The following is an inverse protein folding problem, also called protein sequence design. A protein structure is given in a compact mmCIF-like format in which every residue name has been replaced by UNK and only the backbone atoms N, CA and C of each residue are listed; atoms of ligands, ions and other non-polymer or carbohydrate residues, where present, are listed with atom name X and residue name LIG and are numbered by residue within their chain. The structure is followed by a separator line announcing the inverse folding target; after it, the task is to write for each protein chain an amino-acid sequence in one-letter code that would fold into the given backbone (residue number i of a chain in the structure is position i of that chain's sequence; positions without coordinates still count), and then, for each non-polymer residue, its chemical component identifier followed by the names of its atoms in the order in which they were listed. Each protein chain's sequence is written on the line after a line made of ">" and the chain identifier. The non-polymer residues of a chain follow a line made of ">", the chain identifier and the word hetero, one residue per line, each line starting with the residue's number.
data_IF_949963108257
#
_entry.id   IF_949963108257
#
_cell.length_a   1.000
_cell.length_b   1.000
_cell.length_c   1.000
_cell.angle_alpha   90.00
_cell.angle_beta   90.00
_cell.angle_gamma   90.00
#
_symmetry.space_group_name_H-M   'P 1'
#
loop_
_entity.id
_entity.type
_entity.pdbx_description
1 polymer ?
#
# COMPACT_ATOMS: atom_id res chain seq x y z
N UNK A 1 -13.44 -10.32 -4.34
CA UNK A 1 -12.97 -8.35 -4.14
C UNK A 1 -11.56 -8.18 -3.42
N UNK A 2 -10.52 -8.99 -3.47
CA UNK A 2 -9.38 -8.61 -2.49
C UNK A 2 -8.22 -7.46 -2.99
N UNK A 3 -8.44 -6.44 -3.26
CA UNK A 3 -7.07 -5.38 -3.73
C UNK A 3 -5.98 -5.97 -2.78
N UNK A 4 -5.11 -6.28 -3.24
CA UNK A 4 -4.32 -6.26 -2.64
C UNK A 4 -2.73 -6.00 -3.75
N UNK A 5 -1.57 -5.79 -3.58
CA UNK A 5 -1.38 -4.81 -2.03
C UNK A 5 -0.22 -3.92 -2.48
N UNK A 6 0.94 -3.28 -1.60
CA UNK A 6 1.84 -2.44 -1.59
C UNK A 6 2.75 -2.53 -0.86
N UNK A 7 4.13 -2.79 -1.32
CA UNK A 7 5.35 -3.02 0.37
C UNK A 7 5.85 -1.86 -0.18
N UNK A 8 6.22 -0.57 0.84
CA UNK A 8 6.26 0.66 0.93
C UNK A 8 7.93 1.42 1.53
N UNK A 9 8.21 2.33 1.74
CA UNK A 9 9.38 2.00 2.17
C UNK A 9 9.71 3.78 2.81
N UNK A 10 10.06 4.00 3.40
CA UNK A 10 9.93 5.83 4.42
C UNK A 10 11.09 5.84 4.46
N UNK A 11 11.24 7.51 4.60
CA UNK A 11 12.72 8.01 5.24
C UNK A 11 13.39 7.89 6.47
N UNK A 12 14.90 7.49 6.18
CA UNK A 12 15.68 6.85 6.99
C UNK A 12 15.31 8.19 8.50
N UNK A 13 15.08 9.50 8.46
CA UNK A 13 15.19 10.34 9.46
C UNK A 13 13.86 10.79 9.57
N UNK A 14 12.92 9.62 10.02
CA UNK A 14 11.54 9.52 10.79
C UNK A 14 12.10 8.41 11.88
N UNK A 15 10.67 8.84 12.93
CA UNK A 15 10.35 7.78 13.58
C UNK A 15 10.33 6.36 13.26
N UNK A 16 10.86 5.48 14.14
CA UNK A 16 10.35 3.98 13.71
C UNK A 16 8.73 3.53 13.87
N UNK A 17 9.08 2.46 12.80
CA UNK A 17 6.94 2.53 12.27
C UNK A 17 7.04 1.26 13.58
N UNK A 18 5.69 1.68 14.11
CA UNK A 18 5.07 0.76 15.16
C UNK A 18 3.68 1.03 15.23
N UNK A 19 3.15 -0.37 16.09
CA UNK A 19 1.96 -0.85 16.21
C UNK A 19 1.15 0.16 16.12
N UNK A 20 1.48 1.77 16.69
CA UNK A 20 0.22 2.57 16.74
C UNK A 20 0.32 3.03 15.18
N UNK A 21 1.22 3.50 14.63
CA UNK A 21 0.92 3.68 13.45
C UNK A 21 0.14 2.47 12.32
N UNK A 22 0.31 1.10 12.32
CA UNK A 22 -0.60 0.60 11.88
C UNK A 22 -2.07 0.44 12.24
N UNK A 23 -2.16 0.88 13.97
CA UNK A 23 -3.52 0.87 14.15
C UNK A 23 -4.63 2.12 13.40
N UNK A 24 -3.50 2.68 13.20
CA UNK A 24 -3.85 4.24 12.85
C UNK A 24 -4.47 4.24 11.17
N UNK A 25 -3.53 3.82 11.02
CA UNK A 25 -3.35 3.71 9.32
C UNK A 25 -4.48 2.34 8.83
N UNK A 26 -4.56 1.52 10.16
CA UNK A 26 -5.77 0.49 9.10
C UNK A 26 -7.06 1.11 9.86
N UNK A 27 -7.17 2.08 10.62
CA UNK A 27 -8.31 2.51 11.36
C UNK A 27 -9.36 3.45 10.16
N UNK A 28 -8.66 3.83 9.24
CA UNK A 28 -9.03 4.59 8.27
C UNK A 28 -8.28 6.55 9.06
N UNK A 29 -8.60 7.46 7.52
CA UNK A 29 -7.89 8.66 7.86
C UNK A 29 -8.65 9.39 6.79
N UNK A 30 -8.34 10.61 6.87
CA UNK A 30 -9.53 11.49 6.24
C UNK A 30 -8.50 12.72 5.30
N UNK A 31 -8.56 12.09 4.06
CA UNK A 31 -7.78 12.52 3.20
C UNK A 31 -8.34 13.21 2.12
N UNK A 32 -8.38 14.09 1.44
CA UNK A 32 -8.94 14.73 0.28
C UNK A 32 -10.45 15.29 0.75
N UNK A 33 -10.95 15.57 1.85
CA UNK A 33 -12.02 15.69 2.49
C UNK A 33 -13.01 14.48 2.44
N UNK A 34 -12.23 13.40 2.31
CA UNK A 34 -13.19 11.50 2.52
C UNK A 34 -12.31 10.71 3.62
N UNK A 35 -13.12 10.47 4.09
CA UNK A 35 -12.40 9.38 4.94
C UNK A 35 -11.85 8.07 4.25
N UNK A 36 -10.84 7.26 4.39
CA UNK A 36 -10.61 6.52 3.69
C UNK A 36 -11.19 4.87 4.34
N UNK A 37 -11.81 3.90 3.39
CA UNK A 37 -12.37 2.71 3.66
C UNK A 37 -11.15 2.29 4.96
N UNK A 38 -11.61 0.70 5.75
CA UNK A 38 -10.66 0.55 6.52
C UNK A 38 -9.67 0.04 6.21
N UNK A 39 -8.64 -0.24 6.25
CA UNK A 39 -7.42 -1.73 6.00
C UNK A 39 -6.93 -2.49 7.01
N UNK A 40 -6.41 -3.45 6.32
CA UNK A 40 -4.99 -4.06 7.43
C UNK A 40 -3.66 -3.82 7.25
N UNK A 41 -2.98 -3.28 8.52
CA UNK A 41 -1.91 -3.00 8.07
C UNK A 41 -0.41 -3.66 8.99
N UNK A 42 0.55 -3.93 8.33
CA UNK A 42 1.60 -4.76 8.97
C UNK A 42 2.96 -4.18 9.08
N UNK A 43 3.55 -3.80 9.88
CA UNK A 43 5.12 -3.54 10.13
C UNK A 43 5.58 -4.24 9.55
N UNK A 44 7.01 -4.17 8.69
CA UNK A 44 7.94 -5.44 8.26
C UNK A 44 8.93 -4.93 8.87
N UNK A 45 9.67 -3.67 9.30
CA UNK A 45 10.82 -3.08 9.71
C UNK A 45 10.33 -1.26 10.19
N UNK A 46 11.32 -0.73 10.68
CA UNK A 46 11.54 0.17 11.32
C UNK A 46 10.98 1.43 9.81
N UNK A 47 11.37 1.07 9.19
CA UNK A 47 11.47 1.91 7.77
C UNK A 47 10.51 1.38 7.07
N UNK A 48 9.85 0.26 6.91
CA UNK A 48 8.60 -0.84 5.33
C UNK A 48 7.42 -1.27 6.27
N UNK A 49 6.47 -1.10 5.41
CA UNK A 49 5.41 -1.63 5.80
C UNK A 49 4.70 -2.31 4.77
N UNK A 50 3.88 -3.48 4.79
CA UNK A 50 2.59 -4.05 3.78
C UNK A 50 1.32 -3.14 4.10
N UNK A 51 1.21 -1.97 3.48
CA UNK A 51 -0.08 -1.88 3.16
C UNK A 51 -1.33 -2.59 2.32
N UNK A 52 -2.02 -3.26 2.22
CA UNK A 52 -4.61 -4.47 1.88
C UNK A 52 -6.24 -3.35 1.58
N UNK A 53 -6.26 -2.71 -0.08
CA UNK A 53 -6.98 -1.56 -0.66
C UNK A 53 -7.90 -1.60 -1.50
N UNK A 54 -9.14 -1.98 -0.52
CA UNK A 54 -10.36 -2.64 -1.46
C UNK A 54 -10.87 -0.74 -2.38
N UNK A 55 -10.16 -0.23 -1.84
CA UNK A 55 -10.22 1.13 -2.70
C UNK A 55 -8.72 2.05 -3.19
N UNK A 56 -8.94 3.02 -4.54
CA UNK A 56 -7.80 3.24 -4.95
C UNK A 56 -7.77 4.82 -5.38
N UNK A 57 -7.55 5.63 -4.14
CA UNK A 57 -8.08 7.28 -4.29
C UNK A 57 -6.54 7.47 -4.94
N UNK A 58 -6.66 8.68 -5.16
CA UNK A 58 -5.26 9.40 -6.46
C UNK A 58 -4.25 9.85 -4.89
N UNK A 59 -3.15 9.07 -5.05
CA UNK A 59 -1.86 8.75 -4.32
C UNK A 59 -2.09 8.86 -2.70
N UNK A 60 -3.54 7.58 -2.69
CA UNK A 60 -3.75 7.41 -1.51
C UNK A 60 -2.81 7.34 0.01
N UNK A 61 -2.16 5.99 -0.39
CA UNK A 61 -0.90 5.86 1.01
C UNK A 61 -0.04 7.14 1.41
N UNK A 62 0.27 7.27 0.04
CA UNK A 62 1.27 8.93 0.32
C UNK A 62 0.47 9.92 1.17
N UNK A 63 -1.17 10.24 1.04
CA UNK A 63 -1.54 10.79 1.73
C UNK A 63 -1.51 10.51 3.11
N UNK A 64 -2.07 9.32 2.99
CA UNK A 64 -2.29 9.08 4.77
C UNK A 64 -1.13 8.80 5.86
N UNK A 65 0.22 8.62 4.93
CA UNK A 65 1.08 8.72 6.00
C UNK A 65 1.19 9.37 5.72
N UNK A 66 1.65 10.68 5.12
CA UNK A 66 1.80 12.47 5.58
C UNK A 66 0.69 12.65 6.51
N UNK A 67 -0.21 12.16 6.75
CA UNK A 67 -1.11 12.51 7.56
C UNK A 67 -0.58 11.97 8.98
N UNK A 68 -0.24 11.23 9.09
CA UNK A 68 0.75 10.93 10.35
C UNK A 68 2.01 10.80 10.64
N UNK A 69 2.67 11.88 9.71
CA UNK A 69 3.81 12.90 9.76
C UNK A 69 4.86 12.00 9.08
N UNK A 70 4.74 10.59 8.01
CA UNK A 70 5.54 9.80 7.52
C UNK A 70 5.66 10.32 5.88
N UNK A 71 6.84 10.14 5.39
CA UNK A 71 7.01 10.54 4.14
C UNK A 71 7.70 9.48 3.33
N UNK A 72 6.70 8.94 2.67
CA UNK A 72 6.79 7.78 1.42
C UNK A 72 7.90 7.92 0.44
N UNK A 73 9.01 7.58 0.42
CA UNK A 73 9.60 7.34 -0.51
C UNK A 73 9.34 6.76 -1.96
N UNK A 74 9.47 5.26 -1.79
CA UNK A 74 9.16 4.26 -2.37
C UNK A 74 7.28 4.00 -2.27
N UNK A 75 7.18 2.80 -3.28
CA UNK A 75 5.83 2.03 -3.08
C UNK A 75 5.88 1.35 -4.61
N UNK A 76 6.22 0.12 -4.09
CA UNK A 76 6.46 -0.68 -5.34
C UNK A 76 4.95 -1.61 -4.87
N UNK A 77 4.12 -1.93 -6.05
CA UNK A 77 2.79 -2.96 -6.22
C UNK A 77 2.78 -4.18 -6.13
N UNK A 78 3.04 -5.14 -5.29
CA UNK A 78 3.69 -6.56 -5.55
C UNK A 78 2.48 -7.44 -5.84
N UNK A 79 1.13 -7.08 -6.61
CA UNK A 79 -0.25 -7.93 -5.90
C UNK A 79 -1.45 -7.21 -6.83
N UNK A 80 -1.97 -7.65 -7.65
CA UNK A 80 -3.12 -6.99 -7.88
C UNK A 80 -4.46 -8.24 -7.93
N UNK A 81 -5.34 -8.10 -7.14
CA UNK A 81 -6.60 -9.40 -7.39
C UNK A 81 -5.87 -10.41 -6.89
N UNK A 82 -5.66 -11.56 -7.68
CA UNK A 82 -5.00 -12.77 -8.10
C UNK A 82 -3.90 -12.74 -8.57
N UNK A 83 -3.45 -11.42 -8.90
CA UNK A 83 -1.96 -11.30 -9.66
C UNK A 83 -1.16 -10.98 -9.15
N UNK A 84 0.38 -12.06 -9.20
CA UNK A 84 1.06 -11.65 -7.95
C UNK A 84 2.58 -10.66 -9.24
N UNK A 85 3.37 -10.42 -8.60
CA UNK A 85 4.41 -9.55 -9.35
C UNK A 85 5.71 -10.36 -9.57
N UNK A 86 5.47 -11.23 -8.39
CA UNK A 86 7.08 -12.81 -8.21
C UNK A 86 8.07 -12.10 -8.66
N UNK A 87 9.00 -12.42 -9.32
CA UNK A 87 10.03 -12.49 -9.91
C UNK A 87 10.20 -11.37 -10.93
N UNK A 88 9.08 -10.67 -11.57
CA UNK A 88 9.48 -10.11 -13.19
C UNK A 88 10.07 -8.99 -12.63
N UNK A 89 11.07 -8.85 -13.35
CA UNK A 89 11.99 -7.67 -13.84
C UNK A 89 11.58 -6.36 -13.77
N UNK A 90 12.30 -5.56 -12.98
CA UNK A 90 12.02 -4.04 -13.50
C UNK A 90 11.85 -3.73 -15.21
N UNK A 91 10.96 -2.71 -15.48
CA UNK A 91 10.59 -2.75 -17.15
C UNK A 91 10.37 -3.92 -17.94
N UNK A 92 10.46 -4.89 -17.58
CA UNK A 92 9.50 -6.42 -18.08
C UNK A 92 7.97 -5.91 -17.38
N UNK A 93 7.34 -7.06 -18.50
CA UNK A 93 5.70 -7.43 -19.05
C UNK A 93 5.75 -8.57 -18.92
N UNK A 94 4.08 -9.09 -18.53
CA UNK A 94 3.63 -10.55 -18.71
C UNK A 94 2.41 -10.53 -19.35
N UNK A 95 2.33 -10.76 -20.83
CA UNK A 95 1.27 -11.48 -21.34
C UNK A 95 -0.08 -11.57 -19.82
N UNK A 96 -1.44 -11.55 -19.58
CA UNK A 96 -2.65 -11.83 -19.42
C UNK A 96 -3.07 -12.84 -20.06
N UNK A 97 -3.77 -13.88 -19.52
CA UNK A 97 -4.72 -14.90 -20.75
C UNK A 97 -6.04 -14.19 -20.65
N UNK A 98 -6.81 -13.48 -20.99
CA UNK A 98 -8.06 -12.81 -21.02
C UNK A 98 -9.38 -13.56 -20.48
N UNK A 99 -9.27 -14.90 -20.45
CA UNK A 99 -10.05 -15.88 -20.06
C UNK A 99 -9.79 -15.39 -18.23
N UNK A 100 -8.35 -15.56 -17.96
CA UNK A 100 -8.38 -15.18 -16.61
C UNK A 100 -8.59 -13.54 -15.82
N UNK A 101 -9.13 -12.85 -16.73
CA UNK A 101 -9.51 -11.46 -16.60
C UNK A 101 -10.91 -11.76 -15.74
N UNK A 102 -10.98 -11.76 -14.65
CA UNK A 102 -12.39 -11.68 -13.84
C UNK A 102 -12.79 -10.41 -13.87
N UNK A 103 -14.21 -9.98 -14.15
CA UNK A 103 -15.29 -9.12 -14.39
C UNK A 103 -15.64 -8.04 -13.21
#
# INVERSE_FOLDING_TARGET
>A
MEKIWGALRLKPQQLPLDNNFAIKMAGGLVINRKLTLPCKVTVLSQDTFKIILTQGLNRQIRKMSYQLGYKVIDLNRIRFEHYLLADLPEGKWLEIDKDNIVK
#
